data_IF_914106977260
#
_entry.id   IF_914106977260
#
_cell.length_a   1.000
_cell.length_b   1.000
_cell.length_c   1.000
_cell.angle_alpha   90.00
_cell.angle_beta   90.00
_cell.angle_gamma   90.00
#
_symmetry.space_group_name_H-M   'P 1'
#
loop_
_entity.id
_entity.type
_entity.pdbx_description
1 polymer ?
#
# COMPACT_ATOMS: atom_id res chain seq x y z
N UNK A 1 9.65 -6.50 -18.11
CA UNK A 1 8.46 -7.06 -18.20
C UNK A 1 7.59 -8.18 -17.25
N UNK A 2 7.45 -7.35 -16.48
CA UNK A 2 6.81 -7.41 -15.30
C UNK A 2 5.39 -8.17 -15.79
N UNK A 3 4.78 -9.13 -15.80
CA UNK A 3 4.02 -10.09 -16.14
C UNK A 3 2.22 -9.31 -15.14
N UNK A 4 1.49 -8.27 -15.90
CA UNK A 4 0.28 -7.66 -15.11
C UNK A 4 -0.44 -8.50 -14.45
N UNK A 5 -0.52 -8.77 -13.40
CA UNK A 5 -1.84 -9.62 -12.54
C UNK A 5 -3.22 -9.02 -13.43
N UNK A 6 -3.65 -9.70 -13.87
CA UNK A 6 -5.05 -8.85 -14.16
C UNK A 6 -6.04 -9.43 -12.65
N UNK A 7 -6.49 -8.21 -12.50
CA UNK A 7 -7.26 -7.88 -11.40
C UNK A 7 -8.55 -9.41 -11.59
N UNK A 8 -8.51 -10.35 -10.81
CA UNK A 8 -9.89 -11.14 -11.22
C UNK A 8 -11.11 -10.80 -10.88
N UNK A 9 -11.80 -10.69 -11.30
CA UNK A 9 -13.04 -10.12 -11.29
C UNK A 9 -13.74 -10.71 -10.16
N UNK A 10 -13.29 -11.98 -9.55
CA UNK A 10 -13.74 -12.34 -8.29
C UNK A 10 -13.28 -11.53 -6.61
N UNK A 11 -12.58 -10.44 -6.84
CA UNK A 11 -11.92 -9.60 -5.52
C UNK A 11 -12.45 -8.51 -6.03
N UNK A 12 -13.41 -8.22 -6.77
CA UNK A 12 -14.45 -7.12 -6.42
C UNK A 12 -15.42 -8.06 -5.72
N UNK A 13 -15.42 -7.95 -4.36
CA UNK A 13 -16.61 -8.32 -3.35
C UNK A 13 -18.06 -7.50 -3.94
N UNK A 14 -18.59 -7.69 -5.23
CA UNK A 14 -19.96 -7.75 -4.94
C UNK A 14 -20.41 -8.35 -4.34
N UNK A 15 -21.42 -7.40 -2.96
CA UNK A 15 -22.09 -7.73 -2.30
C UNK A 15 -23.46 -7.72 -3.18
N UNK A 16 -23.52 -8.65 -3.83
CA UNK A 16 -24.97 -9.38 -4.14
C UNK A 16 -26.04 -9.07 -3.23
N UNK A 17 -26.59 -7.77 -3.21
CA UNK A 17 -27.70 -7.13 -2.62
C UNK A 17 -29.03 -7.65 -3.29
N UNK A 18 -28.93 -8.98 -3.15
CA UNK A 18 -30.12 -9.98 -3.76
C UNK A 18 -31.12 -8.76 -4.06
N UNK A 19 -31.02 -8.61 -5.07
CA UNK A 19 -32.51 -7.63 -5.66
C UNK A 19 -33.72 -8.53 -5.25
N UNK A 20 -33.97 -7.73 -3.63
CA UNK A 20 -35.07 -8.35 -3.37
C UNK A 20 -36.39 -8.64 -4.03
N UNK A 21 -36.53 -9.69 -4.71
CA UNK A 21 -37.57 -9.96 -5.93
C UNK A 21 -38.55 -10.25 -5.26
N UNK A 22 -39.09 -10.43 -3.92
CA UNK A 22 -40.53 -10.16 -2.92
C UNK A 22 -41.04 -9.05 -3.10
N UNK A 23 -40.25 -7.49 -3.29
CA UNK A 23 -40.52 -6.66 -3.93
C UNK A 23 -41.37 -6.56 -5.45
N UNK A 24 -40.83 -7.36 -6.22
CA UNK A 24 -41.75 -7.94 -8.15
C UNK A 24 -43.35 -8.52 -7.34
N UNK A 25 -43.19 -9.55 -6.16
CA UNK A 25 -43.94 -10.60 -6.25
C UNK A 25 -45.53 -9.83 -4.83
N UNK A 26 -44.90 -9.30 -4.24
CA UNK A 26 -46.13 -8.64 -3.09
C UNK A 26 -46.89 -7.66 -3.33
N UNK A 27 -47.32 -7.21 -4.35
CA UNK A 27 -48.57 -6.65 -5.09
C UNK A 27 -49.22 -6.94 -6.23
N UNK A 28 -49.87 -8.10 -6.26
CA UNK A 28 -50.93 -8.74 -7.11
C UNK A 28 -51.82 -7.98 -7.51
N UNK A 29 -51.41 -7.05 -8.86
CA UNK A 29 -52.07 -5.99 -9.13
C UNK A 29 -53.34 -6.64 -9.48
N UNK A 30 -54.86 -5.95 -8.61
CA UNK A 30 -55.93 -6.28 -8.99
C UNK A 30 -56.49 -6.35 -10.28
N UNK A 31 -55.85 -5.45 -10.94
CA UNK A 31 -56.19 -5.51 -12.68
C UNK A 31 -55.89 -6.59 -13.31
N UNK A 32 -54.76 -6.74 -13.33
CA UNK A 32 -54.09 -8.14 -13.55
C UNK A 32 -54.88 -9.57 -13.31
N UNK A 33 -54.72 -9.33 -11.78
CA UNK A 33 -56.11 -10.95 -11.34
C UNK A 33 -57.77 -10.85 -11.84
N UNK A 34 -57.94 -9.59 -12.07
CA UNK A 34 -59.35 -9.31 -12.77
C UNK A 34 -59.70 -9.85 -14.25
N UNK A 35 -58.44 -10.28 -14.87
CA UNK A 35 -58.35 -10.15 -16.25
C UNK A 35 -59.13 -9.32 -17.12
N UNK A 36 -57.95 -8.55 -17.67
CA UNK A 36 -58.60 -7.68 -18.40
C UNK A 36 -59.67 -7.83 -19.77
N UNK A 37 -61.19 -8.16 -18.92
CA UNK A 37 -62.64 -8.14 -19.48
C UNK A 37 -63.22 -6.92 -20.14
N UNK A 38 -62.73 -6.23 -21.40
CA UNK A 38 -63.31 -4.87 -21.74
C UNK A 38 -64.64 -5.11 -21.93
N UNK A 39 -64.87 -3.79 -20.62
CA UNK A 39 -66.57 -3.98 -20.99
C UNK A 39 -67.28 -3.39 -22.37
N UNK A 40 -68.02 -4.44 -22.82
CA UNK A 40 -68.53 -4.46 -24.44
C UNK A 40 -69.59 -3.50 -24.25
N UNK A 41 -69.90 -2.49 -24.56
CA UNK A 41 -70.66 -1.55 -24.96
C UNK A 41 -71.97 -2.19 -25.60
N UNK A 42 -73.42 -2.24 -25.71
CA UNK A 42 -74.26 -2.59 -26.74
C UNK A 42 -74.47 -2.04 -27.97
N UNK A 43 -74.41 -2.59 -28.91
CA UNK A 43 -73.98 -1.94 -30.24
C UNK A 43 -75.19 -1.20 -31.02
N UNK A 44 -76.37 -1.23 -30.47
CA UNK A 44 -77.73 -0.74 -30.93
C UNK A 44 -78.22 -0.78 -29.84
N UNK A 45 -79.84 0.29 -29.63
CA UNK A 45 -81.27 0.04 -28.69
C UNK A 45 -81.92 -0.87 -28.98
N UNK A 46 -82.43 -1.22 -28.43
CA UNK A 46 -83.22 -2.66 -28.92
C UNK A 46 -84.69 -2.05 -28.96
N UNK A 47 -85.09 -0.18 -28.70
CA UNK A 47 -85.85 0.10 -29.44
C UNK A 47 -85.88 1.21 -30.43
N UNK A 48 -86.18 1.09 -31.57
CA UNK A 48 -86.39 1.87 -32.19
C UNK A 48 -87.54 3.21 -32.20
N UNK A 49 -86.87 4.20 -31.78
CA UNK A 49 -87.47 5.57 -31.33
C UNK A 49 -88.70 5.70 -32.66
N UNK A 50 -89.75 5.91 -32.66
CA UNK A 50 -90.74 6.88 -33.96
C UNK A 50 -90.25 8.20 -34.11
N UNK A 51 -90.56 8.41 -35.31
CA UNK A 51 -90.28 9.85 -35.65
C UNK A 51 -91.25 10.73 -35.48
N UNK A 52 -90.69 11.94 -35.04
CA UNK A 52 -91.64 12.71 -34.21
C UNK A 52 -92.28 13.04 -35.04
N UNK A 53 -93.55 13.06 -34.43
CA UNK A 53 -94.81 13.22 -35.39
C UNK A 53 -95.68 12.37 -35.64
N UNK A 54 -94.95 11.23 -35.60
CA UNK A 54 -95.77 9.38 -35.75
C UNK A 54 -96.93 9.21 -35.27
N UNK A 55 -97.74 8.67 -35.52
CA UNK A 55 -99.26 8.05 -35.41
C UNK A 55 -98.67 7.33 -34.08
N UNK A 56 -99.04 7.45 -32.82
CA UNK A 56 -98.57 6.02 -31.57
C UNK A 56 -100.38 5.35 -31.74
N UNK A 57 -99.97 3.91 -32.23
CA UNK A 57 -101.33 3.19 -32.42
C UNK A 57 -101.60 2.24 -31.09
N UNK A 58 -100.53 2.22 -30.10
CA UNK A 58 -101.18 2.12 -28.95
C UNK A 58 -100.00 2.86 -27.65
N UNK A 59 -100.56 2.85 -26.90
CA UNK A 59 -100.31 3.84 -25.48
C UNK A 59 -99.69 2.96 -24.47
N UNK A 60 -99.76 1.65 -24.90
CA UNK A 60 -99.17 0.62 -23.52
C UNK A 60 -97.73 0.16 -24.34
N UNK A 61 -98.02 0.22 -25.89
CA UNK A 61 -96.93 -0.62 -26.45
C UNK A 61 -95.22 0.82 -26.23
N UNK A 62 -96.21 2.39 -26.60
CA UNK A 62 -94.90 3.17 -26.32
C UNK A 62 -94.99 3.36 -24.43
N UNK A 63 -95.27 2.93 -23.73
CA UNK A 63 -95.38 2.63 -22.34
C UNK A 63 -94.09 1.66 -22.33
N UNK A 64 -94.27 0.53 -22.95
CA UNK A 64 -93.47 -0.79 -22.07
C UNK A 64 -92.14 -0.72 -23.30
N UNK A 65 -92.23 0.93 -24.53
CA UNK A 65 -90.70 0.94 -24.81
C UNK A 65 -89.88 1.49 -24.04
N UNK A 66 -90.71 2.73 -23.58
CA UNK A 66 -90.36 3.77 -22.50
C UNK A 66 -89.44 2.70 -21.66
N UNK A 67 -89.97 2.01 -20.65
CA UNK A 67 -89.56 0.68 -19.85
C UNK A 67 -88.02 0.39 -20.20
N UNK A 68 -88.18 -0.19 -21.16
CA UNK A 68 -87.18 -0.50 -21.86
C UNK A 68 -85.85 0.16 -22.26
N UNK A 69 -86.28 1.48 -22.90
CA UNK A 69 -85.51 2.66 -22.70
C UNK A 69 -84.87 3.25 -21.08
N UNK A 70 -85.40 2.82 -20.57
CA UNK A 70 -85.48 3.07 -19.36
C UNK A 70 -83.79 2.20 -18.41
N UNK A 71 -84.33 0.86 -19.16
CA UNK A 71 -83.41 0.13 -18.54
C UNK A 71 -81.94 -0.06 -19.11
N UNK A 72 -82.24 0.22 -20.48
CA UNK A 72 -80.92 0.31 -21.66
C UNK A 72 -80.79 1.83 -20.81
N UNK A 73 -80.54 2.80 -20.36
CA UNK A 73 -80.13 3.95 -20.37
C UNK A 73 -79.19 3.50 -18.69
N UNK A 74 -80.38 2.73 -17.81
CA UNK A 74 -79.51 2.41 -16.20
C UNK A 74 -78.16 1.57 -16.61
N UNK A 75 -78.34 0.62 -17.40
CA UNK A 75 -77.61 -0.45 -18.28
C UNK A 75 -76.19 0.21 -18.28
N UNK A 76 -76.10 1.29 -19.29
CA UNK A 76 -75.46 1.96 -20.44
C UNK A 76 -74.54 2.85 -19.23
N UNK A 77 -75.06 3.35 -17.97
CA UNK A 77 -74.58 3.99 -16.98
C UNK A 77 -74.07 3.58 -16.29
N UNK A 78 -74.31 1.94 -15.45
CA UNK A 78 -73.59 1.23 -14.73
C UNK A 78 -72.31 0.70 -15.63
N UNK A 79 -72.01 0.31 -16.66
CA UNK A 79 -70.99 0.32 -17.95
C UNK A 79 -70.60 1.65 -17.95
N UNK A 80 -70.67 2.48 -17.91
CA UNK A 80 -69.85 3.75 -18.08
C UNK A 80 -69.28 4.18 -16.88
N UNK A 81 -69.94 4.03 -15.41
CA UNK A 81 -69.41 3.79 -14.00
C UNK A 81 -68.35 3.31 -13.91
N UNK A 82 -68.54 1.77 -14.33
CA UNK A 82 -67.04 0.53 -14.61
C UNK A 82 -66.23 0.90 -15.01
N UNK A 83 -66.30 1.51 -16.65
CA UNK A 83 -65.20 1.78 -17.08
C UNK A 83 -64.36 3.59 -16.62
N UNK A 84 -65.59 4.36 -15.90
CA UNK A 84 -64.23 5.24 -15.54
C UNK A 84 -63.79 4.90 -14.02
N UNK A 85 -63.91 3.89 -13.26
CA UNK A 85 -63.57 3.18 -12.40
C UNK A 85 -62.51 2.46 -12.77
N UNK A 86 -62.79 1.84 -13.71
CA UNK A 86 -61.58 0.97 -14.14
C UNK A 86 -60.25 1.70 -14.67
N UNK A 87 -60.68 2.85 -15.78
CA UNK A 87 -59.88 3.84 -16.17
C UNK A 87 -59.18 4.53 -15.27
N UNK A 88 -59.70 4.60 -13.96
CA UNK A 88 -59.02 5.60 -12.22
C UNK A 88 -57.91 4.62 -11.94
N UNK A 89 -58.26 3.17 -11.54
CA UNK A 89 -57.54 1.85 -11.24
C UNK A 89 -56.24 2.33 -12.25
N UNK A 90 -56.48 1.69 -13.80
CA UNK A 90 -55.75 1.92 -14.42
C UNK A 90 -54.41 2.74 -14.31
N UNK A 91 -54.88 4.29 -14.03
CA UNK A 91 -54.27 5.64 -13.99
C UNK A 91 -53.19 5.57 -12.66
N UNK A 92 -53.82 5.44 -11.59
CA UNK A 92 -53.13 5.27 -10.27
C UNK A 92 -52.30 4.10 -10.35
N UNK A 93 -52.55 2.91 -10.68
CA UNK A 93 -51.59 1.84 -11.46
C UNK A 93 -50.40 2.36 -12.07
N UNK A 94 -50.22 3.19 -12.99
CA UNK A 94 -49.47 3.49 -14.22
C UNK A 94 -48.62 4.41 -13.23
N UNK A 95 -49.23 5.46 -12.31
CA UNK A 95 -48.23 6.53 -11.72
C UNK A 95 -47.47 5.57 -10.23
N UNK A 96 -48.16 4.52 -9.69
CA UNK A 96 -47.39 3.78 -8.46
C UNK A 96 -46.12 2.98 -9.62
N UNK A 97 -46.57 2.53 -10.98
CA UNK A 97 -45.34 2.24 -11.15
C UNK A 97 -44.16 3.21 -11.69
N UNK A 98 -44.89 4.27 -11.91
CA UNK A 98 -43.95 4.96 -12.54
C UNK A 98 -42.84 5.86 -11.74
N UNK A 99 -43.65 5.73 -10.32
CA UNK A 99 -42.53 6.29 -9.10
C UNK A 99 -41.69 5.18 -8.61
N UNK A 100 -42.19 3.85 -8.70
CA UNK A 100 -41.37 3.31 -8.24
C UNK A 100 -40.28 2.51 -9.65
N UNK A 101 -40.01 3.31 -10.43
CA UNK A 101 -39.02 3.12 -11.61
C UNK A 101 -38.41 4.41 -11.91
N UNK A 102 -38.46 5.38 -11.36
CA UNK A 102 -37.74 6.75 -10.52
C UNK A 102 -37.21 6.07 -9.27
N UNK A 103 -37.36 5.41 -8.58
CA UNK A 103 -36.88 5.05 -7.26
C UNK A 103 -35.81 3.85 -7.66
N UNK A 104 -35.77 3.06 -8.01
CA UNK A 104 -35.28 2.24 -9.07
C UNK A 104 -33.83 3.06 -9.64
N UNK A 105 -34.08 3.70 -10.33
CA UNK A 105 -33.43 4.50 -11.11
C UNK A 105 -32.63 5.44 -10.80
N UNK A 106 -33.23 5.87 -9.50
CA UNK A 106 -31.91 6.82 -8.60
C UNK A 106 -31.16 6.01 -7.77
N UNK A 107 -31.95 4.79 -6.92
CA UNK A 107 -30.85 4.08 -6.60
C UNK A 107 -29.52 3.61 -7.53
N UNK A 108 -30.09 3.24 -8.56
CA UNK A 108 -28.57 2.77 -9.50
C UNK A 108 -28.21 3.78 -9.86
N UNK A 109 -28.17 4.87 -9.88
CA UNK A 109 -27.65 6.54 -9.97
C UNK A 109 -26.91 6.55 -8.76
N UNK A 110 -26.95 6.44 -7.88
CA UNK A 110 -26.71 6.58 -6.78
C UNK A 110 -25.52 5.77 -6.50
N UNK A 111 -25.62 4.42 -6.68
CA UNK A 111 -25.05 3.24 -6.24
C UNK A 111 -23.47 3.13 -7.14
N UNK A 112 -24.08 3.79 -8.72
CA UNK A 112 -22.45 3.81 -9.79
C UNK A 112 -21.55 5.30 -9.45
N UNK A 113 -22.11 6.30 -8.74
CA UNK A 113 -21.57 7.68 -8.62
C UNK A 113 -20.69 6.98 -7.34
N UNK A 114 -21.39 6.46 -6.27
CA UNK A 114 -20.45 5.87 -4.82
C UNK A 114 -19.54 4.67 -5.71
N UNK A 115 -19.14 3.48 -6.75
CA UNK A 115 -18.83 3.02 -7.12
C UNK A 115 -17.99 3.51 -7.95
N UNK A 116 -18.10 4.67 -9.11
CA UNK A 116 -16.70 5.67 -9.28
C UNK A 116 -15.87 6.28 -8.45
N UNK A 117 -16.40 6.46 -7.38
CA UNK A 117 -15.74 7.57 -6.38
C UNK A 117 -14.90 6.52 -5.76
N UNK A 118 -15.08 5.33 -5.54
CA UNK A 118 -14.49 4.22 -4.60
C UNK A 118 -13.56 4.29 -5.68
N UNK A 119 -13.90 3.79 -7.01
CA UNK A 119 -12.66 3.44 -8.28
C UNK A 119 -12.11 4.21 -7.98
N UNK A 120 -11.78 5.61 -8.04
CA UNK A 120 -11.14 6.41 -8.66
C UNK A 120 -10.19 6.90 -6.93
N UNK A 121 -10.68 6.76 -5.87
CA UNK A 121 -10.02 6.05 -4.61
C UNK A 121 -8.77 5.57 -4.70
N UNK A 122 -9.23 3.84 -5.06
CA UNK A 122 -8.14 2.91 -5.37
C UNK A 122 -7.32 3.32 -6.19
N UNK A 123 -7.70 3.99 -7.11
CA UNK A 123 -6.50 4.32 -8.00
C UNK A 123 -5.78 4.93 -7.87
N UNK A 124 -5.91 6.31 -6.99
CA UNK A 124 -5.28 7.16 -6.68
C UNK A 124 -4.20 6.51 -5.16
N UNK A 125 -4.90 5.39 -4.43
CA UNK A 125 -4.11 4.69 -3.90
C UNK A 125 -2.89 4.01 -4.18
N UNK A 126 -3.35 3.25 -4.92
CA UNK A 126 -2.87 2.24 -6.03
C UNK A 126 -1.08 3.41 -7.04
N UNK A 127 -1.28 4.29 -7.37
CA UNK A 127 -0.90 5.75 -7.55
C UNK A 127 0.55 5.74 -6.62
N UNK A 128 -0.06 6.38 -5.18
CA UNK A 128 0.80 6.41 -4.29
C UNK A 128 1.70 5.21 -3.78
N UNK A 129 1.30 3.70 -3.89
CA UNK A 129 1.75 2.93 -3.32
C UNK A 129 2.88 2.41 -4.74
N UNK A 130 2.32 3.26 -5.72
CA UNK A 130 3.47 3.14 -6.87
C UNK A 130 4.95 4.06 -6.59
N UNK A 131 4.70 5.15 -6.14
CA UNK A 131 5.40 5.88 -5.76
C UNK A 131 6.37 5.33 -4.88
N UNK A 132 5.67 5.13 -3.97
CA UNK A 132 6.57 4.64 -2.50
C UNK A 132 6.95 3.80 -2.35
N UNK A 133 7.35 1.94 -3.54
CA UNK A 133 7.37 1.42 -3.74
C UNK A 133 8.85 1.68 -5.26
N UNK A 134 8.39 2.19 -5.84
CA UNK A 134 9.83 2.94 -6.89
C UNK A 134 11.04 3.92 -5.74
N UNK A 135 10.85 4.30 -4.52
CA UNK A 135 11.45 5.35 -3.87
C UNK A 135 12.05 4.28 -2.50
N UNK A 136 11.38 3.32 -2.48
CA UNK A 136 12.17 1.99 -1.71
C UNK A 136 12.88 1.11 -2.49
N UNK A 137 12.52 1.03 -3.83
CA UNK A 137 13.83 0.23 -5.08
C UNK A 137 15.08 0.83 -5.26
N UNK A 138 14.80 2.29 -5.11
CA UNK A 138 15.96 3.55 -5.39
C UNK A 138 17.06 3.49 -4.00
N UNK A 139 15.99 3.45 -2.84
CA UNK A 139 16.95 3.43 -1.26
C UNK A 139 17.83 2.01 -1.07
N UNK A 140 16.66 0.78 -1.87
CA UNK A 140 17.66 -0.30 -1.51
C UNK A 140 18.88 -0.05 -2.58
N UNK A 141 18.71 0.12 -3.64
CA UNK A 141 19.76 0.48 -4.66
C UNK A 141 21.23 1.11 -4.18
N UNK A 142 20.77 1.97 -3.64
CA UNK A 142 21.48 2.60 -2.93
C UNK A 142 22.80 2.24 -1.56
N UNK A 143 21.71 1.59 -0.77
CA UNK A 143 22.24 0.59 0.09
C UNK A 143 22.82 -0.27 -0.54
N UNK A 144 22.64 -0.93 -1.38
CA UNK A 144 23.94 -2.22 -2.17
C UNK A 144 24.93 -1.53 -2.63
N UNK A 145 25.01 -0.40 -3.06
CA UNK A 145 26.47 0.54 -3.57
C UNK A 145 26.83 0.41 -2.52
N UNK A 146 26.31 1.28 -1.76
CA UNK A 146 27.01 1.01 -0.39
C UNK A 146 27.62 -0.08 0.19
N UNK A 147 26.95 -1.18 0.57
CA UNK A 147 27.49 -2.58 0.82
C UNK A 147 29.24 -2.69 0.04
N UNK A 148 28.47 -2.57 -1.39
CA UNK A 148 29.50 -2.82 -2.50
C UNK A 148 30.96 -1.87 -2.22
N UNK A 149 30.78 -0.99 -1.54
CA UNK A 149 31.80 0.40 -1.64
C UNK A 149 32.56 -0.28 -0.24
N UNK A 150 31.68 -0.60 0.71
CA UNK A 150 32.42 -1.50 2.20
C UNK A 150 33.47 -2.60 1.80
N UNK A 151 32.74 -3.30 0.64
CA UNK A 151 32.93 -4.47 0.68
C UNK A 151 34.42 -4.17 -0.17
N UNK A 152 34.60 -3.32 -0.80
CA UNK A 152 35.75 -3.24 -1.75
C UNK A 152 36.98 -2.51 -0.65
N UNK A 153 36.51 -1.70 -0.01
CA UNK A 153 37.56 -0.99 1.32
C UNK A 153 37.90 -1.88 2.00
N UNK A 154 37.24 -2.40 2.58
CA UNK A 154 37.41 -3.95 3.55
C UNK A 154 38.82 -4.90 2.78
N UNK A 155 38.55 -5.42 1.30
CA UNK A 155 39.27 -5.68 0.61
C UNK A 155 40.63 -5.30 0.97
N UNK A 156 40.28 -4.08 -0.18
CA UNK A 156 42.16 -3.22 0.50
C UNK A 156 42.38 -3.10 1.54
N UNK A 157 41.80 -3.02 2.91
CA UNK A 157 42.45 -2.92 3.97
C UNK A 157 43.22 -4.55 4.33
N UNK A 158 42.44 -5.59 3.64
CA UNK A 158 42.90 -6.60 3.93
C UNK A 158 44.30 -6.72 3.20
N UNK A 159 44.56 -6.51 2.28
CA UNK A 159 45.46 -6.30 0.92
C UNK A 159 46.93 -5.53 1.70
N UNK A 160 46.87 -4.64 2.84
CA UNK A 160 47.59 -3.03 3.35
C UNK A 160 48.12 -4.49 4.33
N UNK A 161 46.72 -4.74 5.19
CA UNK A 161 47.42 -5.77 6.57
C UNK A 161 48.31 -6.66 6.03
N UNK A 162 48.20 -7.46 4.82
CA UNK A 162 48.89 -8.73 4.36
C UNK A 162 50.17 -8.06 4.35
N UNK A 163 50.25 -7.08 3.28
CA UNK A 163 51.55 -6.26 3.01
C UNK A 163 52.45 -5.94 4.27
N UNK A 164 51.36 -5.06 5.01
CA UNK A 164 52.13 -4.34 6.37
C UNK A 164 52.80 -5.73 7.03
N UNK A 165 52.22 -7.27 7.29
CA UNK A 165 52.43 -8.35 7.99
C UNK A 165 53.77 -8.76 7.42
N UNK A 166 53.94 -9.06 6.03
CA UNK A 166 54.90 -9.19 5.47
C UNK A 166 56.34 -8.54 5.32
N UNK A 167 56.25 -7.21 5.64
CA UNK A 167 57.12 -5.94 5.43
C UNK A 167 57.86 -5.82 7.45
N UNK A 168 56.46 -6.31 8.45
CA UNK A 168 57.08 -6.29 9.61
C UNK A 168 57.89 -7.50 9.62
N UNK A 169 57.93 -8.80 9.07
CA UNK A 169 58.49 -10.15 9.34
C UNK A 169 59.81 -9.72 8.37
N UNK A 170 60.43 -9.29 7.45
CA UNK A 170 61.36 -9.16 6.86
C UNK A 170 62.18 -8.01 7.54
N UNK A 171 61.36 -6.63 8.33
CA UNK A 171 61.89 -5.94 9.14
C UNK A 171 62.68 -7.10 10.42
N UNK A 172 61.71 -7.76 10.69
CA UNK A 172 62.02 -8.50 11.83
C UNK A 172 63.63 -9.91 11.70
N UNK A 173 63.33 -10.23 10.73
CA UNK A 173 64.65 -11.12 9.95
C UNK A 173 65.66 -9.79 10.14
N UNK A 174 65.80 -9.30 9.45
CA UNK A 174 66.97 -7.69 9.30
C UNK A 174 67.36 -7.70 10.94
N UNK A 175 66.64 -7.38 11.20
CA UNK A 175 67.06 -7.57 13.00
C UNK A 175 67.73 -8.15 13.47
N UNK A 176 67.27 -9.67 13.21
CA UNK A 176 67.99 -11.09 13.83
C UNK A 176 69.18 -10.98 13.53
N UNK A 177 69.42 -10.35 11.87
CA UNK A 177 70.83 -10.96 11.10
C UNK A 177 71.49 -9.86 12.01
N UNK A 178 71.18 -8.86 11.71
CA UNK A 178 72.34 -7.68 12.24
C UNK A 178 72.33 -7.92 14.14
N UNK A 179 71.43 -8.18 14.67
CA UNK A 179 71.99 -8.99 15.83
C UNK A 179 72.88 -10.33 15.76
N UNK A 180 73.14 -11.20 15.20
CA UNK A 180 73.34 -11.77 14.85
C UNK A 180 75.61 -11.13 14.51
N UNK A 181 75.30 -10.53 13.27
CA UNK A 181 76.79 -10.14 12.88
C UNK A 181 77.16 -9.47 14.06
N UNK A 182 76.31 -8.22 15.02
CA UNK A 182 76.84 -7.86 15.97
C UNK A 182 77.52 -8.82 17.24
N UNK A 183 76.89 -9.92 17.29
CA UNK A 183 77.18 -10.86 18.35
C UNK A 183 78.46 -11.63 17.71
N UNK A 184 78.68 -11.25 16.28
CA UNK A 184 79.85 -12.01 15.68
C UNK A 184 81.24 -11.02 15.74
N UNK A 185 81.21 -9.70 15.47
CA UNK A 185 81.88 -8.86 15.97
C UNK A 185 82.01 -8.77 17.19
N UNK A 186 81.60 -8.66 18.09
CA UNK A 186 81.86 -8.65 19.44
C UNK A 186 82.64 -9.79 19.95
N UNK A 187 82.57 -11.04 19.13
CA UNK A 187 83.22 -12.57 19.52
C UNK A 187 84.77 -12.02 18.72
N UNK A 188 84.65 -11.45 17.68
CA UNK A 188 85.70 -10.96 17.11
C UNK A 188 86.76 -9.94 18.11
N UNK A 189 86.29 -8.87 18.63
CA UNK A 189 86.85 -8.06 19.38
C UNK A 189 87.51 -8.88 20.36
N UNK A 190 86.12 -9.61 21.34
CA UNK A 190 87.20 -10.56 22.43
C UNK A 190 88.16 -11.34 22.08
N UNK A 191 88.26 -11.64 20.86
CA UNK A 191 89.54 -12.65 20.73
C UNK A 191 90.41 -11.85 20.20
N UNK A 192 90.43 -10.25 19.64
CA UNK A 192 91.44 -9.42 19.41
C UNK A 192 92.11 -8.59 20.91
N UNK A 193 91.04 -8.73 21.72
CA UNK A 193 91.47 -8.27 23.21
C UNK A 193 92.28 -9.54 24.04
N UNK A 194 92.25 -10.65 23.16
CA UNK A 194 93.01 -11.78 24.28
C UNK A 194 94.34 -11.82 23.46
N UNK A 195 94.69 -10.90 22.24
CA UNK A 195 96.05 -10.64 22.18
C UNK A 195 96.99 -9.30 22.67
N UNK A 196 98.05 -9.57 22.98
CA UNK A 196 98.81 -8.25 23.48
C UNK A 196 98.61 -7.03 23.15
N UNK A 197 98.63 -5.63 23.59
CA UNK A 197 98.09 -4.88 22.68
C UNK A 197 99.29 -4.51 21.97
N UNK A 198 99.27 -3.71 21.22
CA UNK A 198 100.06 -2.70 20.19
C UNK A 198 99.35 -1.53 20.05
N UNK A 199 100.22 -0.49 20.28
CA UNK A 199 100.39 0.87 20.29
C UNK A 199 99.75 1.80 19.67
N UNK A 200 99.21 2.85 20.14
CA UNK A 200 98.88 4.35 19.64
C UNK A 200 97.78 4.07 18.81
N UNK A 201 97.17 4.07 18.83
CA UNK A 201 95.42 4.82 17.82
C UNK A 201 96.29 5.95 17.09
N UNK A 202 96.17 6.22 15.50
CA UNK A 202 96.25 7.82 15.47
C UNK A 202 95.41 8.79 15.32
N UNK A 203 95.15 9.46 15.10
CA UNK A 203 94.12 10.85 15.41
C UNK A 203 93.29 10.90 14.51
N UNK A 204 93.68 10.26 13.20
CA UNK A 204 92.02 9.74 12.13
C UNK A 204 91.30 8.80 12.92
N UNK A 205 91.47 8.24 13.90
CA UNK A 205 90.69 7.39 14.30
C UNK A 205 89.70 7.93 14.95
N UNK A 206 89.80 8.96 15.72
CA UNK A 206 88.95 9.57 16.35
C UNK A 206 88.39 10.63 15.64
N UNK A 207 88.59 11.06 14.42
CA UNK A 207 88.26 11.55 13.76
C UNK A 207 86.93 11.31 12.79
N UNK A 208 87.25 9.63 13.04
CA UNK A 208 86.05 9.03 12.35
C UNK A 208 85.19 8.65 13.04
N UNK A 209 85.54 8.42 14.11
CA UNK A 209 83.89 8.42 15.55
C UNK A 209 83.78 9.56 15.94
N UNK A 210 84.32 10.67 15.48
CA UNK A 210 83.30 11.75 15.34
C UNK A 210 82.21 11.94 14.52
N UNK A 211 83.13 11.62 13.56
CA UNK A 211 82.27 12.05 12.26
C UNK A 211 80.94 10.93 12.62
N UNK A 212 80.66 10.06 12.78
CA UNK A 212 79.77 8.62 13.33
C UNK A 212 78.95 8.94 14.04
N UNK A 213 79.70 9.78 15.13
CA UNK A 213 78.68 10.30 16.08
C UNK A 213 77.80 11.81 15.75
N UNK A 214 78.46 12.40 14.55
CA UNK A 214 77.79 13.09 14.12
C UNK A 214 76.82 12.99 13.40
N UNK A 215 77.10 12.22 12.72
CA UNK A 215 76.37 10.72 11.71
C UNK A 215 74.45 11.10 11.99
N UNK A 216 75.04 9.73 13.42
CA UNK A 216 74.25 9.33 14.32
C UNK A 216 73.38 10.54 15.02
N UNK A 217 73.48 11.66 14.95
CA UNK A 217 73.41 12.91 15.76
C UNK A 217 72.12 13.47 14.76
N UNK A 218 72.47 13.42 13.40
CA UNK A 218 71.93 13.99 12.30
C UNK A 218 70.47 13.01 12.20
N UNK A 219 70.96 12.03 11.92
CA UNK A 219 69.91 10.35 11.11
C UNK A 219 68.46 10.72 13.05
N UNK A 220 68.98 10.70 14.34
CA UNK A 220 68.13 10.49 14.98
C UNK A 220 67.39 12.42 15.30
N UNK A 221 68.17 13.09 14.51
CA UNK A 221 67.03 14.48 14.71
C UNK A 221 65.91 14.26 13.68
N UNK A 222 66.47 13.98 12.10
CA UNK A 222 65.65 13.14 11.36
C UNK A 222 64.41 12.61 11.56
N UNK A 223 64.75 11.43 12.63
CA UNK A 223 63.94 10.21 13.18
C UNK A 223 62.46 11.60 13.64
N UNK A 224 63.15 12.42 14.72
CA UNK A 224 62.62 13.31 15.63
C UNK A 224 61.24 14.17 14.68
N UNK A 225 61.54 14.52 13.47
CA UNK A 225 61.20 15.63 12.70
C UNK A 225 60.13 14.46 11.71
N UNK A 226 60.27 13.15 11.66
CA UNK A 226 59.70 12.13 11.23
C UNK A 226 58.16 11.94 11.95
N UNK A 227 58.93 11.47 13.39
CA UNK A 227 57.95 11.35 14.24
C UNK A 227 57.15 12.99 14.42
N UNK A 228 57.54 13.42 14.85
CA UNK A 228 56.39 15.31 14.46
C UNK A 228 55.44 15.45 13.43
N UNK A 229 55.80 15.09 12.11
CA UNK A 229 55.21 15.17 11.14
C UNK A 229 54.20 14.00 11.29
N UNK A 230 54.56 12.78 11.56
CA UNK A 230 53.45 11.50 11.50
C UNK A 230 52.17 11.54 13.02
N UNK A 231 52.94 12.32 13.73
CA UNK A 231 52.12 12.94 14.95
C UNK A 231 51.11 14.02 14.55
N UNK A 232 51.49 14.66 13.89
CA UNK A 232 50.59 15.84 13.05
C UNK A 232 49.52 15.39 12.17
N UNK A 233 49.97 14.40 11.34
CA UNK A 233 49.17 13.68 10.74
C UNK A 233 47.63 12.53 11.17
N UNK A 234 48.30 12.58 12.72
CA UNK A 234 47.28 11.61 13.15
C UNK A 234 46.04 12.24 13.78
N UNK A 235 46.26 13.44 13.96
CA UNK A 235 45.04 14.56 14.03
C UNK A 235 44.08 14.61 13.73
N UNK A 236 43.97 14.58 11.99
CA UNK A 236 43.06 14.88 11.22
C UNK A 236 42.54 13.67 11.06
N UNK A 237 42.90 12.08 11.78
CA UNK A 237 42.56 11.09 11.27
C UNK A 237 41.84 11.05 12.22
N UNK A 238 41.94 11.05 13.75
CA UNK A 238 41.18 10.64 14.95
C UNK A 238 40.20 11.41 14.73
N UNK A 239 39.91 13.13 14.53
CA UNK A 239 38.77 13.47 14.33
C UNK A 239 37.86 12.89 13.09
N UNK A 240 38.51 12.40 12.14
CA UNK A 240 37.85 11.95 10.67
C UNK A 240 37.07 10.39 11.53
N UNK A 241 37.44 9.87 12.80
CA UNK A 241 37.30 8.93 13.04
C UNK A 241 35.91 9.06 14.47
N UNK A 242 36.48 10.30 14.87
CA UNK A 242 35.26 10.70 16.09
C UNK A 242 34.25 11.04 15.10
N UNK A 243 34.24 11.71 13.73
CA UNK A 243 33.19 12.12 13.33
C UNK A 243 32.17 10.81 12.68
N UNK A 244 32.78 10.06 12.58
CA UNK A 244 32.31 8.63 12.18
C UNK A 244 31.60 7.77 12.72
N UNK A 245 32.30 7.84 13.87
CA UNK A 245 31.38 7.15 15.46
C UNK A 245 30.35 8.02 15.64
N UNK A 246 30.21 9.51 15.91
CA UNK A 246 28.93 10.21 15.67
C UNK A 246 28.09 9.98 15.10
N UNK A 247 28.41 10.30 13.79
CA UNK A 247 27.49 9.75 12.65
C UNK A 247 26.74 8.27 12.62
N UNK A 248 27.75 7.18 12.87
CA UNK A 248 27.00 5.87 13.38
C UNK A 248 25.78 5.89 14.50
N UNK A 249 26.67 6.63 15.32
CA UNK A 249 25.89 6.65 16.87
C UNK A 249 24.19 7.54 16.82
N UNK A 250 23.82 8.46 15.54
CA UNK A 250 23.45 9.04 14.78
C UNK A 250 21.88 8.22 14.16
N UNK A 251 22.40 7.09 13.42
CA UNK A 251 22.25 6.56 12.59
C UNK A 251 21.34 5.50 13.54
N UNK A 252 22.19 4.60 14.41
CA UNK A 252 21.07 4.09 15.59
C UNK A 252 20.21 4.59 16.51
N UNK A 253 20.33 6.16 16.29
CA UNK A 253 18.82 6.48 17.24
C UNK A 253 18.02 6.72 16.30
N UNK A 254 18.38 7.25 14.85
CA UNK A 254 17.14 6.88 13.94
C UNK A 254 16.97 6.02 13.61
N UNK A 255 17.25 4.44 13.80
CA UNK A 255 17.16 2.88 13.30
C UNK A 255 16.33 2.58 14.56
N UNK A 256 16.65 3.02 15.48
CA UNK A 256 15.64 2.69 16.74
C UNK A 256 14.60 3.43 16.85
N UNK A 257 14.52 4.76 16.90
CA UNK A 257 13.09 5.58 16.60
C UNK A 257 12.01 5.26 14.95
N UNK A 258 12.72 4.54 14.09
CA UNK A 258 12.10 3.73 12.86
C UNK A 258 11.59 2.71 13.71
N UNK A 259 12.17 1.52 15.02
CA UNK A 259 11.56 0.33 14.93
C UNK A 259 10.64 0.89 15.92
N UNK A 260 10.50 2.15 16.83
CA UNK A 260 9.39 2.44 17.90
C UNK A 260 8.12 2.41 16.47
N UNK A 261 8.26 3.61 16.11
CA UNK A 261 7.36 3.83 15.13
C UNK A 261 6.40 2.62 14.62
N UNK A 262 7.46 1.46 14.02
CA UNK A 262 6.75 0.36 13.54
C UNK A 262 5.77 -0.51 14.24
N UNK A 263 6.46 -0.58 15.45
CA UNK A 263 5.79 -1.26 16.55
C UNK A 263 4.57 -1.13 17.16
N UNK A 264 4.49 0.45 17.18
CA UNK A 264 3.37 1.29 17.48
C UNK A 264 2.53 0.93 16.36
N UNK A 265 2.31 1.45 15.28
CA UNK A 265 1.70 1.00 14.24
C UNK A 265 1.03 -0.64 14.30
N UNK A 266 2.32 -1.34 14.35
CA UNK A 266 1.66 -2.97 14.64
C UNK A 266 0.58 -3.06 15.84
N UNK A 267 1.03 -2.20 16.84
CA UNK A 267 -0.15 -2.59 18.33
C UNK A 267 -1.52 -1.50 17.89
N UNK A 268 -1.35 -0.84 17.02
CA UNK A 268 -2.20 0.03 16.40
C UNK A 268 -3.78 -0.93 15.46
N UNK A 269 -2.29 -1.92 14.14
CA UNK A 269 -3.29 -2.47 13.66
C UNK A 269 -4.02 -3.94 14.64
N UNK A 270 -3.38 -4.32 15.57
CA UNK A 270 -3.48 -5.44 16.34
C UNK A 270 -4.83 -4.99 17.18
N UNK A 271 -4.91 -3.16 16.91
CA UNK A 271 -6.17 -2.62 18.25
C UNK A 271 -7.56 -3.09 17.02
N UNK A 272 -7.10 -2.33 16.00
CA UNK A 272 -7.80 -2.55 15.10
C UNK A 272 -8.71 -3.92 14.76
N UNK A 273 -8.18 -4.78 14.32
CA UNK A 273 -8.17 -6.23 14.22
C UNK A 273 -9.15 -6.75 15.03
N UNK A 274 -8.65 -6.27 16.57
CA UNK A 274 -9.69 -6.58 17.68
C UNK A 274 -11.18 -6.13 17.83
N UNK A 275 -11.38 -4.86 17.22
CA UNK A 275 -12.53 -4.17 17.75
C UNK A 275 -13.02 -4.58 15.65
N UNK A 276 -12.43 -5.19 15.06
CA UNK A 276 -13.42 -6.17 13.52
C UNK A 276 -13.54 -7.16 14.29
N UNK A 277 -12.91 -8.31 15.13
CA UNK A 277 -13.83 -9.38 15.55
C UNK A 277 -14.69 -9.57 16.60
N UNK A 278 -14.39 -8.25 17.69
CA UNK A 278 -16.02 -7.74 18.12
C UNK A 278 -16.68 -7.32 17.67
N UNK A 279 -17.00 -6.70 16.52
CA UNK A 279 -17.76 -6.53 15.12
C UNK A 279 -18.45 -7.14 14.95
N UNK A 280 -17.98 -7.95 14.54
CA UNK A 280 -18.53 -9.57 13.46
C UNK A 280 -19.21 -9.87 14.24
N UNK A 281 -18.83 -10.61 15.30
CA UNK A 281 -19.37 -10.91 16.45
C UNK A 281 -20.44 -10.47 16.75
N UNK A 282 -21.19 -9.20 17.13
CA UNK A 282 -22.33 -9.05 17.52
C UNK A 282 -22.99 -8.14 16.40
N UNK A 283 -22.68 -8.56 14.68
CA UNK A 283 -23.18 -8.69 13.66
C UNK A 283 -23.64 -9.90 13.73
N UNK A 284 -22.94 -11.16 13.98
CA UNK A 284 -23.63 -12.62 14.03
C UNK A 284 -24.40 -12.47 14.80
N UNK A 285 -24.57 -12.19 16.25
CA UNK A 285 -25.53 -12.57 17.38
C UNK A 285 -26.37 -11.41 17.07
N UNK A 286 -26.15 -10.61 16.29
CA UNK A 286 -27.72 -9.90 15.72
C UNK A 286 -28.32 -10.88 14.81
N UNK A 287 -28.28 -11.25 13.98
CA UNK A 287 -28.53 -12.14 12.95
C UNK A 287 -29.16 -13.57 13.60
N UNK A 288 -28.61 -14.03 14.32
CA UNK A 288 -28.91 -15.19 14.82
C UNK A 288 -30.12 -14.81 15.90
N UNK A 289 -30.56 -13.84 16.52
CA UNK A 289 -31.28 -13.28 17.28
C UNK A 289 -33.10 -13.03 16.17
N UNK A 290 -32.20 -12.39 15.00
CA UNK A 290 -33.44 -12.05 13.86
C UNK A 290 -33.96 -13.38 13.56
N UNK A 291 -33.06 -14.42 12.91
CA UNK A 291 -33.88 -15.41 12.80
C UNK A 291 -34.16 -16.53 13.73
N UNK A 292 -33.80 -16.48 15.51
CA UNK A 292 -34.85 -17.18 16.09
C UNK A 292 -36.22 -16.29 16.09
N UNK A 293 -36.54 -14.77 15.91
CA UNK A 293 -37.63 -14.15 15.85
C UNK A 293 -38.73 -14.14 14.73
N UNK A 294 -38.17 -15.30 13.54
CA UNK A 294 -39.08 -15.67 12.54
C UNK A 294 -39.65 -16.93 12.95
#
# INVERSE_FOLDING_TARGET
>A
MARRRDVDADDIGLVEGELDTHDLEAAGCVVCALGARRPRLPTAPQVQLPALGAHVHSVAALVADAHTLLRENQELRAQYELVSAHNAGLAAHASVLHDRNLAILHRAREGYRAGMIRLEQALLSRERVERDYADLEGRVADFRARADRTEAAETLLRVERDSSAEQYRDLQAQLQAAQDQAADYAAQLARAAAAPPLSSAPLARLFAAQGERDDARAERDDLRVALAAARAALSPIQARADAAEAERDRVRQLVATAEQQRDDALAERDRVTRFLVFAEQACDGALDMRDQAR
#
